data_IF_885588902201
#
_entry.id   IF_885588902201
#
_cell.length_a   1.000
_cell.length_b   1.000
_cell.length_c   1.000
_cell.angle_alpha   90.00
_cell.angle_beta   90.00
_cell.angle_gamma   90.00
#
_symmetry.space_group_name_H-M   'P 1'
#
loop_
_entity.id
_entity.type
_entity.pdbx_description
1 polymer ?
#
# COMPACT_ATOMS: atom_id res chain seq x y z
N UNK A 1 -15.80 19.94 -11.53
CA UNK A 1 -15.69 19.39 -10.00
C UNK A 1 -14.85 18.26 -10.57
N UNK A 2 -13.87 18.13 -9.67
CA UNK A 2 -12.75 16.98 -10.04
C UNK A 2 -13.14 16.18 -9.11
N UNK A 3 -12.99 14.90 -9.33
CA UNK A 3 -13.34 13.54 -8.89
C UNK A 3 -11.99 12.83 -8.14
N UNK A 4 -12.08 12.11 -7.33
CA UNK A 4 -10.95 11.23 -7.27
C UNK A 4 -11.10 10.34 -6.40
N UNK A 5 -10.63 8.91 -6.91
CA UNK A 5 -11.50 7.51 -6.19
C UNK A 5 -10.22 7.19 -5.12
N UNK A 6 -10.43 7.08 -4.18
CA UNK A 6 -9.84 6.10 -3.19
C UNK A 6 -10.79 4.72 -2.82
N UNK A 7 -9.64 3.24 -2.97
CA UNK A 7 -9.87 2.20 -2.75
C UNK A 7 -9.04 1.80 -1.86
N UNK A 8 -9.74 1.05 -0.91
CA UNK A 8 -8.87 -0.27 -0.50
C UNK A 8 -8.36 -1.61 -1.10
N UNK A 9 -7.42 -2.12 -0.40
CA UNK A 9 -7.10 -3.21 -1.55
C UNK A 9 -7.63 -4.87 -1.13
N UNK A 10 -7.33 -5.11 0.30
CA UNK A 10 -7.79 -6.69 0.64
C UNK A 10 -9.23 -6.34 1.33
N UNK A 11 -9.65 -7.51 0.42
CA UNK A 11 -11.53 -7.63 0.94
C UNK A 11 -12.03 -6.36 -0.14
N UNK A 12 -11.68 -5.46 -0.80
CA UNK A 12 -12.32 -4.96 -1.83
C UNK A 12 -11.99 -4.90 -3.31
N UNK A 13 -10.90 -4.27 -3.48
CA UNK A 13 -10.38 -4.26 -5.00
C UNK A 13 -9.74 -5.85 -5.26
N UNK A 14 -9.43 -6.47 -4.60
CA UNK A 14 -8.78 -8.01 -4.06
C UNK A 14 -9.59 -9.11 -4.31
N UNK A 15 -9.16 -10.13 -5.26
CA UNK A 15 -10.05 -11.00 -5.35
C UNK A 15 -9.55 -12.33 -3.66
N UNK A 16 -10.23 -13.71 -4.10
CA UNK A 16 -10.00 -14.09 -3.22
C UNK A 16 -8.04 -14.50 -2.74
N UNK A 17 -7.74 -14.35 -3.55
CA UNK A 17 -6.39 -14.77 -4.37
C UNK A 17 -5.45 -13.76 -4.06
N UNK A 18 -6.00 -12.57 -3.63
CA UNK A 18 -5.26 -11.55 -3.51
C UNK A 18 -4.54 -10.71 -4.76
N UNK A 19 -5.45 -11.04 -5.42
CA UNK A 19 -5.20 -10.20 -7.05
C UNK A 19 -6.40 -9.11 -7.57
N UNK A 20 -5.84 -8.66 -8.04
CA UNK A 20 -6.67 -7.92 -9.04
C UNK A 20 -7.26 -8.51 -10.65
N UNK A 21 -8.75 -8.48 -10.39
CA UNK A 21 -9.28 -9.38 -12.05
C UNK A 21 -9.44 -8.79 -13.20
N UNK A 22 -9.05 -9.37 -13.96
CA UNK A 22 -8.78 -8.14 -15.26
C UNK A 22 -9.89 -7.74 -15.60
N UNK A 23 -11.15 -7.50 -15.40
CA UNK A 23 -12.63 -7.18 -15.40
C UNK A 23 -11.74 -5.62 -14.65
N UNK A 24 -11.38 -6.04 -13.35
CA UNK A 24 -10.83 -4.45 -12.69
C UNK A 24 -10.17 -3.67 -13.39
N UNK A 25 -8.87 -4.35 -14.16
CA UNK A 25 -7.95 -3.60 -14.71
C UNK A 25 -8.47 -3.07 -15.80
N UNK A 26 -9.08 -3.60 -16.65
CA UNK A 26 -9.58 -3.20 -17.88
C UNK A 26 -10.58 -1.94 -17.38
N UNK A 27 -11.49 -1.94 -16.46
CA UNK A 27 -12.48 -0.97 -16.08
C UNK A 27 -11.76 0.20 -15.49
N UNK A 28 -10.37 0.21 -14.56
CA UNK A 28 -9.76 1.37 -14.10
C UNK A 28 -9.37 2.03 -15.31
N UNK A 29 -8.29 1.41 -15.85
CA UNK A 29 -7.97 1.53 -17.18
C UNK A 29 -7.92 2.49 -18.44
N UNK A 30 -9.54 2.40 -18.62
CA UNK A 30 -10.62 2.51 -19.10
C UNK A 30 -11.33 4.02 -18.50
N UNK A 31 -11.48 4.06 -17.42
CA UNK A 31 -11.58 5.01 -16.53
C UNK A 31 -10.62 6.52 -16.44
N UNK A 32 -10.92 7.70 -17.22
CA UNK A 32 -9.86 8.76 -17.23
C UNK A 32 -10.47 9.16 -15.85
N UNK A 33 -10.68 8.31 -14.58
CA UNK A 33 -10.93 9.18 -13.11
C UNK A 33 -9.17 8.87 -12.34
N UNK A 34 -8.37 9.73 -11.37
CA UNK A 34 -7.68 9.20 -11.05
C UNK A 34 -7.88 8.44 -9.60
N UNK A 35 -7.22 7.31 -9.32
CA UNK A 35 -7.29 6.38 -8.34
C UNK A 35 -6.54 6.08 -7.89
N UNK A 36 -6.31 6.39 -6.15
CA UNK A 36 -5.68 6.01 -4.88
C UNK A 36 -5.66 4.94 -4.50
N UNK A 37 -5.03 4.04 -4.04
CA UNK A 37 -4.90 2.60 -3.46
C UNK A 37 -4.57 3.59 -1.71
N UNK A 38 -5.60 2.67 -1.11
CA UNK A 38 -5.04 3.11 0.48
C UNK A 38 -4.84 1.93 1.23
N UNK A 39 -4.41 1.10 2.13
CA UNK A 39 -4.00 0.26 1.92
C UNK A 39 -2.63 0.27 3.72
N UNK A 40 -3.12 -1.12 4.53
CA UNK A 40 -2.37 -1.53 5.38
C UNK A 40 -0.79 -2.39 5.07
N UNK A 41 -0.27 -2.23 3.70
CA UNK A 41 0.67 -3.07 3.07
C UNK A 41 1.37 -1.94 3.04
N UNK A 42 2.69 -2.65 2.80
CA UNK A 42 3.90 -1.99 2.11
C UNK A 42 3.57 -1.10 1.01
N UNK A 43 4.88 0.07 0.66
CA UNK A 43 4.42 0.04 -0.70
C UNK A 43 5.21 -0.47 -1.59
N UNK A 44 6.03 -1.80 -1.35
CA UNK A 44 6.71 -2.73 -2.31
C UNK A 44 5.48 -4.01 -2.04
N UNK A 45 4.35 -4.20 -1.28
CA UNK A 45 3.82 -4.95 -1.85
C UNK A 45 2.25 -4.38 -2.30
N UNK A 46 2.71 -3.52 -2.81
CA UNK A 46 1.29 -2.09 -3.57
C UNK A 46 1.54 -2.50 -4.89
N UNK A 47 2.92 -2.26 -5.35
CA UNK A 47 3.35 -1.70 -6.41
C UNK A 47 3.17 -2.80 -7.79
N UNK A 48 3.08 -4.28 -7.07
CA UNK A 48 2.22 -5.19 -8.48
C UNK A 48 0.81 -4.51 -9.02
N UNK A 49 0.14 -4.38 -8.05
CA UNK A 49 -1.45 -3.84 -8.41
C UNK A 49 -1.33 -2.49 -8.94
N UNK A 50 -0.81 -1.23 -8.67
CA UNK A 50 -0.42 -0.27 -9.23
C UNK A 50 -0.26 -0.37 -10.35
N UNK A 51 0.96 -1.31 -10.93
CA UNK A 51 1.62 -1.54 -12.47
C UNK A 51 0.79 -1.88 -12.93
N UNK A 52 0.15 -3.04 -12.57
CA UNK A 52 -0.84 -3.61 -13.16
C UNK A 52 -2.31 -2.71 -13.62
N UNK A 53 -3.00 -2.16 -12.81
CA UNK A 53 -3.92 -0.83 -12.63
C UNK A 53 -3.41 0.52 -13.89
N UNK A 54 -1.86 0.41 -13.76
CA UNK A 54 -1.72 1.51 -13.91
C UNK A 54 -1.84 3.11 -13.41
N UNK A 55 -1.59 3.15 -12.21
CA UNK A 55 -1.66 4.21 -11.63
C UNK A 55 -0.43 4.88 -11.24
N UNK A 56 -1.03 6.27 -11.76
CA UNK A 56 0.18 7.36 -11.41
C UNK A 56 -0.27 8.40 -10.58
N UNK A 57 -1.03 8.42 -9.45
CA UNK A 57 -1.87 9.15 -8.56
C UNK A 57 -0.70 8.99 -7.00
N UNK A 58 -0.28 9.68 -6.41
CA UNK A 58 0.15 9.35 -4.65
C UNK A 58 -0.63 8.23 -4.27
N UNK A 59 -0.21 7.41 -3.67
CA UNK A 59 -0.61 6.16 -3.20
C UNK A 59 -0.34 6.33 -1.36
N UNK A 60 -1.23 5.38 -0.56
CA UNK A 60 -1.61 5.24 0.90
C UNK A 60 -0.85 4.18 1.28
N UNK A 61 0.01 3.52 2.00
CA UNK A 61 0.53 2.47 2.73
C UNK A 61 0.70 2.95 4.27
N UNK A 62 1.01 1.47 4.88
CA UNK A 62 0.57 1.25 6.35
C UNK A 62 -0.26 2.51 6.78
N UNK A 63 -1.41 2.36 6.33
CA UNK A 63 -2.51 2.29 7.23
C UNK A 63 -2.35 4.30 7.43
N UNK A 64 -1.50 4.83 6.04
CA UNK A 64 -1.80 6.17 6.33
C UNK A 64 -0.11 6.88 7.15
N UNK A 65 0.90 5.78 7.23
CA UNK A 65 2.10 5.86 7.73
C UNK A 65 3.10 6.73 6.84
N UNK A 66 2.94 6.01 5.43
CA UNK A 66 3.37 6.68 4.00
C UNK A 66 2.40 6.89 3.02
N UNK A 67 2.70 8.10 2.58
CA UNK A 67 1.96 8.33 0.89
C UNK A 67 3.24 8.62 0.06
N UNK A 68 3.22 8.00 -0.74
CA UNK A 68 4.17 7.71 -2.03
C UNK A 68 3.70 8.03 -3.38
N UNK A 69 4.72 8.49 -4.35
CA UNK A 69 4.27 8.35 -5.97
C UNK A 69 5.04 7.38 -6.48
N UNK A 70 4.01 6.61 -7.45
CA UNK A 70 4.69 5.69 -7.95
C UNK A 70 5.53 6.01 -9.13
N UNK A 71 6.59 5.88 -9.56
CA UNK A 71 7.77 6.21 -10.48
C UNK A 71 7.86 4.64 -11.36
N UNK A 72 7.09 4.55 -12.94
CA UNK A 72 7.56 3.23 -13.23
C UNK A 72 7.24 2.26 -12.35
N UNK A 73 8.45 1.35 -12.16
CA UNK A 73 8.48 0.30 -11.32
C UNK A 73 9.33 0.09 -10.05
N UNK A 74 8.64 1.70 -9.36
CA UNK A 74 9.66 2.02 -8.31
C UNK A 74 8.82 3.22 -7.77
N UNK A 75 8.88 3.52 -6.56
CA UNK A 75 8.26 4.51 -6.30
C UNK A 75 9.19 5.63 -4.95
N UNK A 76 8.93 6.97 -4.76
CA UNK A 76 9.26 7.79 -3.76
C UNK A 76 8.05 7.98 -2.58
N UNK A 77 8.75 8.38 -1.62
CA UNK A 77 8.13 9.03 -0.22
C UNK A 77 7.92 10.04 -0.15
N UNK A 78 6.32 10.64 -0.49
CA UNK A 78 5.41 11.99 -0.48
C UNK A 78 6.05 12.50 1.21
N UNK A 79 5.30 11.41 1.72
CA UNK A 79 5.57 11.88 2.97
C UNK A 79 5.79 10.60 3.66
N UNK A 80 5.88 10.67 5.57
CA UNK A 80 6.06 9.48 6.19
C UNK A 80 6.32 10.24 7.57
N UNK A 81 5.80 9.05 8.44
CA UNK A 81 5.72 9.27 9.54
C UNK A 81 6.00 8.08 10.06
N UNK A 82 7.22 8.14 10.38
CA UNK A 82 8.08 6.89 10.97
C UNK A 82 7.89 6.60 13.13
N UNK A 83 8.18 5.35 13.69
CA UNK A 83 7.85 5.26 14.78
C UNK A 83 9.16 5.83 15.09
N UNK A 84 9.34 6.57 16.30
CA UNK A 84 10.79 6.85 16.87
C UNK A 84 11.81 6.14 16.86
N UNK A 85 12.39 6.12 16.33
CA UNK A 85 13.82 4.83 16.47
C UNK A 85 13.88 4.02 17.91
N UNK A 86 14.11 5.05 18.79
CA UNK A 86 14.55 4.52 20.36
C UNK A 86 13.15 3.35 20.58
N UNK A 87 12.00 3.90 20.90
CA UNK A 87 11.55 3.49 20.92
C UNK A 87 10.84 2.14 20.09
N UNK A 88 11.20 2.33 18.49
CA UNK A 88 11.15 0.61 17.78
C UNK A 88 11.89 -0.01 18.39
N UNK A 89 13.16 0.43 18.91
CA UNK A 89 14.56 -1.08 19.72
C UNK A 89 13.82 -1.19 20.75
N UNK A 90 13.12 -0.81 21.43
CA UNK A 90 12.63 -1.09 22.80
C UNK A 90 11.63 -2.21 22.24
N UNK A 91 10.39 -1.48 21.38
CA UNK A 91 9.61 -2.38 21.17
C UNK A 91 9.92 -3.84 20.54
N UNK A 92 10.57 -4.04 19.54
CA UNK A 92 11.20 -4.90 18.71
C UNK A 92 11.11 -5.83 19.17
N UNK A 93 12.48 -6.14 20.04
CA UNK A 93 13.12 -7.62 20.91
C UNK A 93 11.87 -8.11 21.51
N UNK A 94 10.91 -7.19 22.49
CA UNK A 94 9.76 -7.46 23.02
C UNK A 94 8.95 -8.45 22.35
N UNK A 95 8.52 -7.89 21.64
CA UNK A 95 6.76 -8.58 20.47
C UNK A 95 8.17 -9.83 19.52
N UNK A 96 9.35 -10.10 19.71
CA UNK A 96 10.05 -11.14 19.18
C UNK A 96 10.12 -12.43 20.02
N UNK A 97 10.19 -11.74 21.65
CA UNK A 97 10.21 -12.76 22.46
C UNK A 97 8.97 -12.91 22.99
N UNK A 98 8.08 -12.63 23.08
CA UNK A 98 6.53 -12.44 23.34
C UNK A 98 5.79 -13.32 22.40
N UNK A 99 6.07 -13.54 21.33
CA UNK A 99 5.48 -14.14 20.12
C UNK A 99 6.39 -14.17 19.21
N UNK A 100 7.04 -15.70 19.75
CA UNK A 100 8.25 -16.31 18.67
C UNK A 100 7.58 -16.83 17.37
N UNK A 101 6.81 -17.16 17.80
CA UNK A 101 5.65 -18.12 16.29
C UNK A 101 5.40 -16.96 15.10
N UNK A 102 5.30 -15.79 15.54
CA UNK A 102 4.70 -15.20 14.41
C UNK A 102 5.91 -14.21 13.52
N UNK A 103 5.68 -14.01 13.01
CA UNK A 103 6.12 -13.05 11.61
C UNK A 103 6.54 -11.42 12.09
N UNK A 104 7.35 -11.17 12.27
CA UNK A 104 7.45 -9.76 12.39
C UNK A 104 8.07 -8.95 11.33
N UNK A 105 7.48 -8.04 10.49
CA UNK A 105 8.49 -7.18 9.48
C UNK A 105 8.38 -5.53 10.21
N UNK A 106 9.57 -5.20 9.98
CA UNK A 106 9.39 -3.34 10.15
C UNK A 106 10.34 -2.82 8.89
N UNK A 107 10.25 -2.00 8.76
CA UNK A 107 10.73 -1.12 7.57
C UNK A 107 11.10 0.36 8.10
#
# INVERSE_FOLDING_TARGET
>A
MTIHIFSDMDGTLLDACGRVSNTTIKTIRQSSLPVSLVSARSPREMMPAIIRLGLTTPQVAFNGGIVFQPIGVTWVPLTATPINLILARQIVPILACTFPDVGLSYY
#
